data_IF_806816781487
#
_entry.id   IF_806816781487
#
_cell.length_a   1.000
_cell.length_b   1.000
_cell.length_c   1.000
_cell.angle_alpha   90.00
_cell.angle_beta   90.00
_cell.angle_gamma   90.00
#
_symmetry.space_group_name_H-M   'P 1'
#
loop_
_entity.id
_entity.type
_entity.pdbx_description
1 polymer ?
#
# COMPACT_ATOMS: atom_id res chain seq x y z
N UNK A 1 15.48 9.71 -27.08
CA UNK A 1 14.31 8.36 -26.99
C UNK A 1 15.02 7.82 -26.07
N UNK A 2 14.78 7.29 -24.87
CA UNK A 2 14.86 6.25 -24.11
C UNK A 2 14.20 4.91 -24.29
N UNK A 3 15.33 3.95 -24.26
CA UNK A 3 14.42 2.83 -24.84
C UNK A 3 14.09 2.23 -23.06
N UNK A 4 12.43 2.66 -23.02
CA UNK A 4 12.12 1.65 -22.02
C UNK A 4 12.53 0.59 -21.52
N UNK A 5 12.26 -0.19 -21.86
CA UNK A 5 12.63 -1.84 -21.76
C UNK A 5 14.59 -2.02 -22.31
N UNK A 6 15.59 -1.83 -21.08
CA UNK A 6 16.75 -2.11 -21.25
C UNK A 6 17.07 -3.49 -21.04
N UNK A 7 16.33 -4.34 -21.43
CA UNK A 7 16.39 -5.84 -21.30
C UNK A 7 17.31 -6.56 -22.07
N UNK A 8 18.58 -7.02 -21.71
CA UNK A 8 19.36 -7.86 -22.15
C UNK A 8 19.27 -9.65 -22.02
N UNK A 9 19.64 -10.17 -23.28
CA UNK A 9 19.34 -11.54 -22.80
C UNK A 9 19.82 -12.50 -22.21
N UNK A 10 20.75 -11.90 -21.55
CA UNK A 10 20.98 -12.73 -20.09
C UNK A 10 20.91 -12.27 -18.68
N UNK A 11 20.09 -11.18 -18.38
CA UNK A 11 19.36 -10.57 -17.85
C UNK A 11 18.31 -11.62 -17.32
N UNK A 12 17.79 -11.47 -16.16
CA UNK A 12 16.68 -11.98 -15.56
C UNK A 12 15.22 -11.44 -15.94
N UNK A 13 14.22 -12.15 -16.38
CA UNK A 13 13.08 -12.25 -16.91
C UNK A 13 12.12 -11.38 -16.29
N UNK A 14 11.55 -10.05 -16.75
CA UNK A 14 10.48 -9.24 -16.49
C UNK A 14 9.80 -9.83 -16.02
N UNK A 15 9.09 -10.93 -16.23
CA UNK A 15 8.10 -11.80 -15.78
C UNK A 15 7.90 -12.73 -14.63
N UNK A 16 8.70 -12.38 -13.48
CA UNK A 16 8.90 -12.77 -12.29
C UNK A 16 9.52 -14.24 -12.23
N UNK A 17 9.84 -15.00 -13.40
CA UNK A 17 9.81 -16.31 -13.42
C UNK A 17 11.33 -16.92 -12.84
N UNK A 18 12.29 -15.73 -12.30
CA UNK A 18 14.02 -16.12 -12.04
C UNK A 18 14.73 -16.80 -13.10
N UNK A 19 13.79 -17.25 -14.30
CA UNK A 19 14.46 -17.16 -15.43
C UNK A 19 14.77 -16.19 -16.68
N UNK A 20 16.27 -16.55 -16.68
CA UNK A 20 16.84 -15.12 -17.70
C UNK A 20 16.07 -15.47 -19.06
N UNK A 21 16.22 -14.11 -19.59
CA UNK A 21 15.38 -13.45 -20.66
C UNK A 21 14.93 -14.47 -21.68
N UNK A 22 16.22 -14.80 -22.55
CA UNK A 22 16.69 -15.36 -23.23
C UNK A 22 16.14 -16.84 -23.54
N UNK A 23 15.44 -17.35 -22.51
CA UNK A 23 15.52 -18.56 -21.85
C UNK A 23 13.51 -18.85 -21.31
N UNK A 24 13.16 -17.54 -21.55
CA UNK A 24 11.94 -17.23 -20.93
C UNK A 24 11.02 -16.85 -22.27
N UNK A 25 10.95 -14.86 -21.68
CA UNK A 25 9.95 -14.48 -22.96
C UNK A 25 10.12 -13.90 -24.08
N UNK A 26 11.78 -14.22 -23.89
CA UNK A 26 12.71 -13.34 -25.44
C UNK A 26 11.65 -13.59 -26.37
N UNK A 27 11.63 -15.37 -26.92
CA UNK A 27 11.34 -15.62 -28.26
C UNK A 27 9.23 -15.42 -28.30
N UNK A 28 8.56 -15.37 -27.50
CA UNK A 28 7.28 -14.88 -27.37
C UNK A 28 7.61 -13.47 -27.69
N UNK A 29 8.03 -12.48 -27.63
CA UNK A 29 8.15 -11.25 -27.35
C UNK A 29 8.26 -10.72 -29.45
N UNK A 30 9.60 -11.54 -29.90
CA UNK A 30 10.12 -11.34 -30.58
C UNK A 30 9.08 -12.04 -31.65
N UNK A 31 8.47 -13.03 -31.24
CA UNK A 31 7.12 -13.42 -32.45
C UNK A 31 6.35 -12.20 -32.51
N UNK A 32 5.90 -11.97 -31.78
CA UNK A 32 5.20 -10.73 -31.35
C UNK A 32 5.50 -9.73 -32.57
N UNK A 33 6.38 -9.15 -31.87
CA UNK A 33 7.15 -8.01 -33.18
C UNK A 33 7.21 -8.33 -34.24
N UNK A 34 7.85 -9.61 -34.62
CA UNK A 34 8.01 -9.95 -36.30
C UNK A 34 6.72 -9.86 -37.07
N UNK A 35 5.65 -10.14 -36.65
CA UNK A 35 4.25 -9.82 -36.92
C UNK A 35 3.71 -9.17 -37.06
N UNK A 36 3.98 -8.34 -35.75
CA UNK A 36 3.10 -7.07 -35.81
C UNK A 36 4.00 -6.24 -36.89
N UNK A 37 5.39 -5.88 -37.06
CA UNK A 37 5.74 -5.24 -38.04
C UNK A 37 5.63 -5.57 -39.45
N UNK A 38 5.31 -6.85 -39.94
CA UNK A 38 4.53 -7.60 -40.89
C UNK A 38 3.26 -6.88 -41.55
N UNK A 39 2.56 -7.05 -40.39
CA UNK A 39 1.37 -7.12 -40.46
C UNK A 39 0.94 -5.13 -41.04
N UNK A 40 1.60 -4.76 -39.96
CA UNK A 40 1.47 -3.28 -39.94
C UNK A 40 2.78 -2.95 -41.40
N UNK A 41 3.82 -3.80 -41.74
CA UNK A 41 4.48 -2.76 -42.62
C UNK A 41 3.32 -3.70 -44.15
N UNK A 42 2.94 -3.80 -44.17
CA UNK A 42 1.78 -4.06 -45.66
C UNK A 42 0.72 -3.05 -45.09
N UNK A 43 0.58 -2.71 -43.96
CA UNK A 43 -0.39 -0.91 -44.67
C UNK A 43 0.41 0.11 -45.01
N UNK A 44 1.09 0.33 -43.95
CA UNK A 44 1.86 1.75 -44.28
C UNK A 44 3.15 1.31 -43.66
N UNK A 45 4.31 2.46 -44.27
CA UNK A 45 5.61 2.79 -43.55
C UNK A 45 5.92 2.98 -42.13
N UNK A 46 6.81 1.71 -41.44
CA UNK A 46 6.99 1.97 -39.97
C UNK A 46 8.11 3.09 -40.04
N UNK A 47 8.01 3.66 -39.35
CA UNK A 47 8.88 5.55 -38.87
C UNK A 47 10.10 4.45 -37.56
N UNK A 48 11.26 5.06 -37.35
CA UNK A 48 11.82 4.81 -36.16
C UNK A 48 11.47 4.84 -35.05
N UNK A 49 10.24 6.03 -34.59
CA UNK A 49 9.39 5.94 -33.54
C UNK A 49 8.51 4.70 -33.73
N UNK A 50 7.95 4.51 -34.65
CA UNK A 50 7.21 2.88 -34.72
C UNK A 50 7.60 1.80 -34.31
N UNK A 51 8.63 1.61 -34.53
CA UNK A 51 9.53 0.65 -34.04
C UNK A 51 9.50 0.29 -33.09
N UNK A 52 9.81 1.53 -32.27
CA UNK A 52 10.57 1.54 -30.67
C UNK A 52 8.58 1.09 -30.10
N UNK A 53 7.82 1.76 -30.45
CA UNK A 53 6.56 1.81 -30.21
C UNK A 53 5.72 0.12 -30.32
N UNK A 54 6.37 -0.44 -31.51
CA UNK A 54 5.76 -1.67 -31.57
C UNK A 54 6.78 -3.10 -30.93
N UNK A 55 7.93 -2.62 -30.11
CA UNK A 55 8.81 -3.13 -29.12
C UNK A 55 8.10 -3.17 -28.19
N UNK A 56 7.76 -1.95 -27.51
CA UNK A 56 7.21 -1.58 -26.44
C UNK A 56 5.97 -2.78 -26.14
N UNK A 57 5.05 -2.95 -27.27
CA UNK A 57 3.75 -3.33 -27.49
C UNK A 57 3.73 -5.12 -27.61
N UNK A 58 5.14 -5.58 -27.77
CA UNK A 58 5.66 -6.83 -28.61
C UNK A 58 6.26 -7.10 -26.68
N UNK A 59 6.85 -6.15 -26.26
CA UNK A 59 6.73 -6.99 -25.24
C UNK A 59 5.63 -6.62 -23.82
N UNK A 60 4.73 -5.77 -23.59
CA UNK A 60 3.49 -6.21 -22.99
C UNK A 60 2.97 -7.35 -23.20
N UNK A 61 2.71 -7.72 -24.76
CA UNK A 61 2.01 -9.15 -25.01
C UNK A 61 3.28 -10.22 -25.62
N UNK A 62 4.13 -10.09 -25.56
CA UNK A 62 4.94 -11.16 -25.30
C UNK A 62 5.59 -11.50 -24.52
N UNK A 63 5.43 -11.21 -22.87
CA UNK A 63 5.85 -11.44 -21.33
C UNK A 63 4.82 -12.27 -20.72
N UNK A 64 5.27 -13.12 -19.65
CA UNK A 64 4.32 -14.54 -19.33
C UNK A 64 3.76 -13.48 -17.91
N UNK A 65 2.38 -13.62 -17.43
CA UNK A 65 2.14 -13.04 -15.92
C UNK A 65 1.23 -14.37 -15.09
N UNK A 66 1.45 -15.73 -16.27
CA UNK A 66 0.69 -16.70 -15.12
C UNK A 66 -0.80 -17.28 -15.63
N UNK A 67 -0.91 -18.32 -15.70
CA UNK A 67 -2.28 -19.43 -16.37
C UNK A 67 -2.85 -19.35 -17.73
N UNK A 68 -3.28 -18.24 -18.33
CA UNK A 68 -3.70 -17.66 -19.52
C UNK A 68 -2.51 -17.65 -20.23
N UNK A 69 -1.85 -18.93 -21.64
CA UNK A 69 -1.41 -18.59 -22.45
C UNK A 69 -2.15 -18.00 -23.74
N UNK A 70 -2.71 -17.23 -23.42
CA UNK A 70 -4.08 -16.79 -24.66
C UNK A 70 -2.72 -15.81 -25.26
N UNK A 71 -2.60 -16.21 -26.56
CA UNK A 71 -2.01 -15.58 -27.58
C UNK A 71 -2.57 -14.83 -27.93
N UNK A 72 -1.62 -13.02 -28.43
CA UNK A 72 -2.16 -11.72 -28.61
C UNK A 72 -3.04 -12.31 -30.18
N UNK A 73 -4.34 -11.61 -30.11
CA UNK A 73 -4.75 -11.58 -31.82
C UNK A 73 -3.78 -10.34 -32.79
N UNK A 74 -2.84 -10.65 -33.10
CA UNK A 74 -1.88 -9.60 -33.64
C UNK A 74 -2.30 -8.89 -34.87
N UNK A 75 -3.42 -9.60 -35.69
CA UNK A 75 -4.41 -8.93 -36.23
C UNK A 75 -5.11 -7.52 -35.27
N UNK A 76 -5.49 -7.70 -35.19
CA UNK A 76 -7.00 -6.82 -34.03
C UNK A 76 -5.96 -5.86 -33.87
N UNK A 77 -4.46 -6.44 -32.95
CA UNK A 77 -3.55 -5.27 -32.36
C UNK A 77 -3.06 -4.14 -33.35
N UNK A 78 -2.83 -4.72 -34.59
CA UNK A 78 -2.27 -4.04 -35.32
C UNK A 78 -3.01 -3.07 -36.27
N UNK A 79 -4.54 -3.47 -36.28
CA UNK A 79 -5.75 -2.61 -36.92
C UNK A 79 -5.39 -1.59 -35.79
N UNK A 80 -5.91 -1.80 -34.52
CA UNK A 80 -6.22 -0.53 -33.73
C UNK A 80 -4.77 -0.03 -33.27
N UNK A 81 -4.09 -0.27 -33.43
CA UNK A 81 -1.90 0.28 -33.71
C UNK A 81 -2.23 1.61 -34.79
N UNK A 82 -2.54 1.27 -36.26
CA UNK A 82 -2.82 1.67 -37.33
C UNK A 82 -3.77 2.63 -37.15
N UNK A 83 -5.11 2.65 -36.58
CA UNK A 83 -5.66 3.66 -36.17
C UNK A 83 -6.13 4.55 -35.31
N UNK A 84 -5.00 4.31 -34.13
CA UNK A 84 -4.42 5.16 -33.09
C UNK A 84 -3.39 6.14 -33.66
N UNK A 85 -2.78 5.37 -34.60
CA UNK A 85 -1.62 6.53 -35.57
C UNK A 85 -2.25 7.41 -36.75
N UNK A 86 -3.11 6.78 -37.43
CA UNK A 86 -3.56 7.70 -38.25
C UNK A 86 -4.81 8.81 -37.33
N UNK A 87 -5.14 8.78 -36.54
CA UNK A 87 -5.51 9.71 -35.56
C UNK A 87 -4.93 11.06 -34.86
N UNK A 88 -3.16 10.36 -34.62
CA UNK A 88 -2.21 11.01 -34.21
C UNK A 88 -1.79 12.08 -35.76
N UNK A 89 -1.95 11.49 -36.89
CA UNK A 89 -1.17 12.26 -38.14
C UNK A 89 -2.24 13.28 -38.00
N UNK A 90 -3.63 13.18 -37.66
CA UNK A 90 -4.54 14.61 -37.86
C UNK A 90 -4.68 15.52 -36.79
N UNK A 91 -3.67 15.66 -35.79
CA UNK A 91 -3.67 15.94 -34.70
C UNK A 91 -3.68 17.92 -35.05
N UNK A 92 -4.82 18.16 -34.14
CA UNK A 92 -4.83 19.73 -34.38
C UNK A 92 -4.38 19.95 -32.31
N UNK A 93 -3.76 20.94 -31.74
CA UNK A 93 -3.91 20.93 -30.38
C UNK A 93 -5.41 20.39 -29.43
N UNK A 94 -6.05 21.31 -30.13
CA UNK A 94 -8.03 20.28 -29.53
C UNK A 94 -7.80 18.82 -29.15
N UNK A 95 -7.23 17.86 -30.13
CA UNK A 95 -7.50 16.23 -30.30
C UNK A 95 -6.41 16.30 -28.99
N UNK A 96 -5.50 16.74 -28.69
CA UNK A 96 -4.57 16.50 -27.55
C UNK A 96 -5.14 16.35 -26.10
N UNK A 97 -6.02 17.51 -26.10
CA UNK A 97 -7.19 17.55 -24.80
C UNK A 97 -8.21 16.64 -24.79
N UNK A 98 -8.41 16.02 -26.15
CA UNK A 98 -10.28 15.09 -26.41
C UNK A 98 -9.59 14.06 -25.49
N UNK A 99 -7.74 13.36 -26.34
CA UNK A 99 -7.67 12.28 -26.02
C UNK A 99 -7.61 11.79 -24.34
N UNK A 100 -6.76 13.03 -23.59
CA UNK A 100 -6.75 13.24 -22.83
C UNK A 100 -7.94 12.92 -21.55
N UNK A 101 -9.11 13.83 -21.84
CA UNK A 101 -10.16 13.49 -21.30
C UNK A 101 -10.18 12.27 -21.66
N UNK A 102 -10.27 11.49 -22.90
CA UNK A 102 -11.27 10.25 -22.77
C UNK A 102 -9.82 9.08 -21.57
N UNK A 103 -8.78 9.54 -21.69
CA UNK A 103 -7.98 8.84 -20.65
C UNK A 103 -8.28 8.79 -19.83
N UNK A 104 -8.55 10.14 -19.03
CA UNK A 104 -9.35 10.26 -17.81
C UNK A 104 -10.25 9.84 -17.51
N UNK A 105 -10.98 9.50 -18.53
CA UNK A 105 -13.07 8.60 -18.31
C UNK A 105 -12.65 7.08 -18.39
N UNK A 106 -11.20 7.11 -18.81
CA UNK A 106 -11.32 5.09 -19.24
C UNK A 106 -10.49 5.10 -17.76
N UNK A 107 -9.57 6.11 -17.22
CA UNK A 107 -9.04 6.06 -15.93
C UNK A 107 -9.75 5.66 -14.34
N UNK A 108 -11.15 6.41 -14.75
CA UNK A 108 -11.77 6.52 -14.11
C UNK A 108 -12.96 5.30 -13.59
N UNK A 109 -13.37 5.31 -15.01
CA UNK A 109 -14.42 4.01 -15.04
C UNK A 109 -14.03 2.80 -14.99
N UNK A 110 -13.04 2.31 -15.04
CA UNK A 110 -12.35 1.15 -14.75
C UNK A 110 -11.85 0.90 -13.47
N UNK A 111 -12.12 0.12 -12.80
CA UNK A 111 -12.30 -0.33 -11.51
C UNK A 111 -10.85 -0.68 -11.49
N UNK A 112 -9.95 -1.07 -12.54
CA UNK A 112 -8.83 -2.23 -12.74
C UNK A 112 -7.59 -1.06 -12.80
N UNK A 113 -8.10 -0.08 -13.17
CA UNK A 113 -7.30 1.45 -13.60
C UNK A 113 -7.14 2.15 -12.10
N UNK A 114 -7.68 2.03 -11.94
CA UNK A 114 -7.70 2.73 -10.37
C UNK A 114 -6.12 2.59 -9.60
N UNK A 115 -5.61 1.16 -9.89
CA UNK A 115 -4.42 1.41 -9.10
C UNK A 115 -3.26 1.91 -9.62
N UNK A 116 -3.44 2.77 -10.69
CA UNK A 116 -2.62 3.59 -11.47
C UNK A 116 -2.56 5.27 -10.97
N UNK A 117 -3.23 5.30 -9.82
CA UNK A 117 -4.07 6.72 -9.04
C UNK A 117 -2.99 6.96 -8.38
N UNK A 118 -1.82 8.31 -8.47
CA UNK A 118 -0.91 9.00 -8.01
C UNK A 118 -1.43 9.03 -5.95
N UNK A 119 -0.19 8.41 -5.26
CA UNK A 119 -0.51 8.38 -3.78
C UNK A 119 -1.27 9.72 -3.54
N UNK A 120 -2.12 9.11 -2.29
CA UNK A 120 -2.92 10.50 -1.88
C UNK A 120 -2.14 11.40 -0.67
N UNK A 121 -1.04 10.64 -0.46
CA UNK A 121 0.18 11.49 0.81
C UNK A 121 0.91 12.33 0.18
N UNK A 122 1.25 12.41 -1.19
CA UNK A 122 1.99 13.15 -2.23
C UNK A 122 1.32 14.48 -2.92
N UNK A 123 -0.44 14.24 -2.43
CA UNK A 123 -1.20 15.28 -2.84
C UNK A 123 -1.89 15.97 -1.73
N UNK A 124 -1.27 16.03 -1.24
CA UNK A 124 -1.91 16.35 0.54
C UNK A 124 -1.53 18.11 0.11
N UNK A 125 0.05 18.44 -0.36
CA UNK A 125 -0.02 19.83 -0.21
C UNK A 125 -0.31 20.49 -1.47
N UNK A 126 -1.17 19.91 -2.22
CA UNK A 126 -1.57 20.40 -3.06
C UNK A 126 -2.69 21.50 -3.03
N UNK A 127 -2.83 22.98 -3.24
CA UNK A 127 -3.99 23.44 -3.29
C UNK A 127 -4.61 23.63 -4.54
N UNK A 128 -5.88 23.02 -5.16
CA UNK A 128 -6.00 22.32 -6.02
C UNK A 128 -6.28 23.59 -7.50
N UNK A 129 -6.36 24.73 -6.93
CA UNK A 129 -6.03 26.13 -7.58
C UNK A 129 -5.18 26.21 -7.80
N UNK A 130 -3.66 26.36 -7.06
CA UNK A 130 -2.46 26.65 -7.04
C UNK A 130 -1.62 25.70 -9.12
N UNK A 131 -1.71 26.46 -9.90
CA UNK A 131 -0.76 25.86 -10.87
C UNK A 131 0.94 25.55 -10.75
N UNK A 132 1.43 26.44 -9.95
CA UNK A 132 2.83 26.33 -9.31
C UNK A 132 3.40 25.38 -8.42
N UNK A 133 2.32 24.88 -7.90
CA UNK A 133 2.86 23.73 -6.73
C UNK A 133 2.28 22.38 -7.32
N UNK A 134 1.42 22.49 -8.81
CA UNK A 134 0.83 21.32 -9.65
C UNK A 134 2.25 20.98 -10.20
N UNK A 135 2.75 21.70 -10.71
CA UNK A 135 4.06 21.67 -11.32
C UNK A 135 5.09 21.14 -10.81
N UNK A 136 5.29 21.63 -9.86
CA UNK A 136 6.61 21.15 -8.69
C UNK A 136 6.09 19.71 -7.98
N UNK A 137 4.95 19.21 -8.22
CA UNK A 137 4.81 18.04 -7.57
C UNK A 137 4.60 17.00 -8.52
N UNK A 138 4.21 17.43 -10.11
CA UNK A 138 4.25 16.89 -11.29
C UNK A 138 6.24 16.29 -11.61
N UNK A 139 7.00 17.24 -11.61
CA UNK A 139 8.09 16.88 -11.02
C UNK A 139 9.23 15.86 -10.17
N UNK A 140 8.25 16.18 -9.11
CA UNK A 140 8.81 14.94 -8.23
C UNK A 140 7.93 13.88 -8.19
N UNK A 141 6.64 13.64 -8.91
CA UNK A 141 6.01 12.01 -9.20
C UNK A 141 7.34 11.92 -10.56
N UNK A 142 7.76 12.69 -11.52
CA UNK A 142 8.47 12.07 -12.39
C UNK A 142 9.39 12.14 -12.26
N UNK A 143 10.23 12.20 -11.46
CA UNK A 143 11.76 11.68 -10.77
C UNK A 143 11.68 9.85 -10.26
N UNK A 144 10.32 9.61 -9.25
CA UNK A 144 10.27 8.40 -8.70
C UNK A 144 9.60 7.77 -9.79
N UNK A 145 9.17 8.36 -11.41
CA UNK A 145 8.52 7.42 -11.95
C UNK A 145 9.28 6.16 -12.62
N UNK A 146 8.77 5.33 -13.28
CA UNK A 146 9.04 4.33 -13.96
C UNK A 146 7.90 3.78 -15.28
N UNK A 147 8.25 4.29 -15.93
CA UNK A 147 7.43 4.06 -17.05
C UNK A 147 7.46 2.25 -17.41
N UNK A 148 8.38 2.04 -17.12
CA UNK A 148 9.09 0.76 -17.62
C UNK A 148 7.74 -0.31 -16.36
N UNK A 149 7.99 -0.15 -15.48
CA UNK A 149 6.38 -1.06 -14.63
C UNK A 149 5.36 -0.51 -14.60
N UNK A 150 4.82 0.85 -14.79
CA UNK A 150 3.20 1.31 -15.58
C UNK A 150 2.80 0.55 -16.73
N UNK A 151 3.93 0.53 -17.84
CA UNK A 151 3.56 0.05 -19.15
C UNK A 151 3.47 -2.14 -18.60
N UNK A 152 3.81 -2.46 -17.89
CA UNK A 152 4.21 -3.89 -17.33
C UNK A 152 2.91 -3.85 -16.37
N UNK A 153 2.16 -2.94 -15.38
CA UNK A 153 0.77 -3.20 -15.34
C UNK A 153 -0.36 -2.81 -16.26
N UNK A 154 0.02 -2.07 -17.13
CA UNK A 154 -1.21 -1.93 -17.82
C UNK A 154 -1.22 -3.19 -19.00
N UNK A 155 0.02 -3.59 -19.60
CA UNK A 155 -0.23 -4.84 -19.99
C UNK A 155 -1.17 -6.14 -19.46
N UNK A 156 -0.56 -6.18 -18.31
CA UNK A 156 -1.21 -7.31 -17.57
C UNK A 156 -2.84 -6.83 -17.48
N UNK A 157 -3.05 -5.67 -17.42
CA UNK A 157 -4.66 -5.10 -16.78
C UNK A 157 -5.68 -5.51 -18.31
N UNK A 158 -4.58 -4.63 -19.56
CA UNK A 158 -4.90 -5.45 -20.90
C UNK A 158 -5.44 -6.50 -21.31
N UNK A 159 -4.82 -7.25 -20.50
CA UNK A 159 -4.72 -9.05 -21.18
C UNK A 159 -5.69 -9.79 -20.41
N UNK A 160 -5.73 -9.18 -19.40
CA UNK A 160 -6.78 -9.83 -18.28
C UNK A 160 -8.04 -9.20 -18.25
N UNK A 161 -8.43 -8.05 -18.51
CA UNK A 161 -9.74 -7.60 -18.19
C UNK A 161 -10.22 -6.81 -19.72
N UNK A 162 -11.57 -6.97 -19.98
CA UNK A 162 -12.36 -6.22 -20.79
C UNK A 162 -12.30 -4.62 -20.88
N UNK A 163 -12.07 -4.57 -22.13
CA UNK A 163 -11.75 -3.33 -22.95
C UNK A 163 -12.57 -3.34 -24.37
N UNK A 164 -13.35 -2.39 -24.58
CA UNK A 164 -13.74 -2.29 -26.01
C UNK A 164 -12.51 -1.33 -26.59
N UNK A 165 -13.42 -1.92 -28.04
CA UNK A 165 -11.85 -1.67 -29.22
C UNK A 165 -11.91 -0.07 -29.21
N UNK A 166 -12.61 1.12 -29.31
CA UNK A 166 -12.70 2.19 -28.70
C UNK A 166 -11.46 2.51 -27.29
N UNK A 167 -11.86 1.99 -26.15
CA UNK A 167 -10.96 2.67 -25.03
C UNK A 167 -9.47 1.68 -25.59
N UNK A 168 -9.34 0.20 -25.58
CA UNK A 168 -8.14 -0.33 -25.75
C UNK A 168 -7.48 0.71 -27.36
N UNK A 169 -8.37 1.43 -28.44
CA UNK A 169 -7.24 2.07 -29.19
C UNK A 169 -6.86 3.57 -28.25
N UNK A 170 -7.39 4.26 -27.66
CA UNK A 170 -7.17 5.50 -27.02
C UNK A 170 -6.12 5.16 -25.95
N UNK A 171 -6.21 3.67 -25.00
CA UNK A 171 -5.27 3.18 -24.79
C UNK A 171 -3.61 3.40 -25.60
N UNK A 172 -3.55 2.85 -26.69
CA UNK A 172 -2.67 2.65 -27.38
C UNK A 172 -2.08 3.86 -27.74
N UNK A 173 -2.90 5.22 -28.17
CA UNK A 173 -2.89 6.36 -28.26
C UNK A 173 -1.59 7.01 -27.17
N UNK A 174 -2.25 6.63 -26.12
CA UNK A 174 -1.66 6.96 -24.86
C UNK A 174 -0.59 6.51 -24.48
N UNK A 175 -0.12 5.28 -24.71
CA UNK A 175 1.13 4.92 -24.86
C UNK A 175 2.19 5.36 -25.75
N UNK A 176 1.70 5.77 -26.94
CA UNK A 176 2.29 6.17 -27.92
C UNK A 176 2.85 7.67 -27.27
N UNK A 177 2.12 8.36 -27.46
CA UNK A 177 2.52 10.09 -26.42
C UNK A 177 3.47 9.52 -25.34
N UNK A 178 3.08 8.98 -24.54
CA UNK A 178 3.68 8.80 -23.50
C UNK A 178 5.72 8.59 -23.50
N UNK A 179 5.49 7.27 -24.77
CA UNK A 179 7.06 7.27 -25.14
C UNK A 179 7.22 8.58 -26.41
N UNK A 180 6.52 9.23 -26.95
CA UNK A 180 7.29 10.40 -27.56
C UNK A 180 7.54 11.42 -26.38
N UNK A 181 7.23 11.76 -25.66
CA UNK A 181 7.39 12.53 -24.45
C UNK A 181 8.78 12.16 -23.97
N UNK A 182 10.01 12.67 -23.76
CA UNK A 182 11.06 12.50 -23.33
C UNK A 182 11.21 12.41 -21.50
N UNK A 183 10.06 13.43 -21.15
CA UNK A 183 10.03 14.15 -19.52
C UNK A 183 8.72 12.55 -19.16
N UNK A 184 8.31 11.79 -20.32
CA UNK A 184 6.90 11.17 -19.73
C UNK A 184 5.71 11.46 -18.72
N UNK A 185 6.08 12.96 -19.32
CA UNK A 185 4.51 14.17 -18.61
C UNK A 185 3.32 13.67 -19.52
N UNK A 186 3.03 13.32 -20.50
CA UNK A 186 2.36 13.26 -21.49
C UNK A 186 1.47 11.82 -21.25
N UNK A 187 2.25 11.20 -20.34
CA UNK A 187 1.87 9.84 -19.70
C UNK A 187 1.27 9.91 -18.27
N UNK A 188 1.93 10.37 -17.33
CA UNK A 188 1.41 11.26 -16.26
C UNK A 188 0.37 11.73 -15.63
N UNK A 189 0.28 12.80 -16.76
CA UNK A 189 -0.75 13.67 -16.50
C UNK A 189 -2.40 13.68 -16.47
N UNK A 190 -2.43 12.50 -17.01
CA UNK A 190 -3.71 12.03 -17.32
C UNK A 190 -3.81 11.16 -15.94
N UNK A 191 -2.89 10.62 -15.66
CA UNK A 191 -3.21 9.59 -14.19
C UNK A 191 -3.41 10.44 -12.92
N UNK A 192 -2.21 11.88 -12.94
CA UNK A 192 -2.78 12.87 -12.06
C UNK A 192 -3.62 13.68 -11.94
N UNK A 193 -5.07 13.37 -13.41
CA UNK A 193 -5.94 14.71 -12.94
C UNK A 193 -6.86 13.63 -12.88
N UNK A 194 -6.73 12.71 -13.34
CA UNK A 194 -8.00 11.44 -12.77
C UNK A 194 -7.75 11.33 -11.32
N UNK A 195 -6.46 11.32 -10.53
CA UNK A 195 -6.20 11.33 -9.26
C UNK A 195 -6.98 12.47 -8.52
N UNK A 196 -6.83 13.55 -9.15
CA UNK A 196 -7.14 14.97 -8.37
C UNK A 196 -9.37 15.21 -8.30
N UNK A 197 -9.62 14.81 -9.46
CA UNK A 197 -11.18 14.18 -9.88
C UNK A 197 -11.45 13.41 -8.78
N UNK A 198 -11.14 12.24 -8.64
CA UNK A 198 -11.16 11.57 -7.61
C UNK A 198 -11.23 12.15 -5.98
N UNK A 199 -10.22 12.72 -5.90
CA UNK A 199 -9.92 13.14 -4.41
C UNK A 199 -10.88 14.76 -4.40
N UNK A 200 -10.95 15.31 -5.50
CA UNK A 200 -12.38 16.35 -5.30
C UNK A 200 -13.79 15.68 -5.40
N UNK A 201 -14.14 14.71 -6.27
CA UNK A 201 -15.30 14.05 -5.82
C UNK A 201 -15.91 13.62 -4.51
N UNK A 202 -14.90 12.26 -4.37
CA UNK A 202 -14.80 12.07 -2.55
C UNK A 202 -14.81 13.08 -1.36
N UNK A 203 -14.29 13.97 -1.88
CA UNK A 203 -14.60 15.11 -0.82
C UNK A 203 -15.36 15.87 -0.87
N UNK A 204 -16.39 16.02 -2.17
CA UNK A 204 -17.94 16.61 -1.99
C UNK A 204 -18.21 15.84 -1.57
N UNK A 205 -18.49 14.04 -1.40
CA UNK A 205 -19.32 13.61 -1.45
C UNK A 205 -19.08 13.26 0.43
N UNK A 206 -18.07 13.39 1.09
CA UNK A 206 -17.63 13.46 2.48
C UNK A 206 -18.13 14.65 3.21
N UNK A 207 -18.19 15.79 2.08
CA UNK A 207 -18.73 16.74 3.18
C UNK A 207 -20.14 17.06 2.97
N UNK A 208 -20.68 16.50 2.27
CA UNK A 208 -22.84 15.95 1.94
C UNK A 208 -22.88 15.16 3.21
N UNK A 209 -21.76 14.57 4.08
CA UNK A 209 -22.10 13.30 5.02
C UNK A 209 -21.98 14.21 6.22
N UNK A 210 -21.06 15.19 6.12
CA UNK A 210 -20.71 15.77 7.61
C UNK A 210 -21.91 16.84 7.63
N UNK A 211 -22.45 17.37 6.63
CA UNK A 211 -23.67 18.63 6.56
C UNK A 211 -24.79 18.28 7.27
N UNK A 212 -25.42 16.90 6.58
CA UNK A 212 -26.65 15.73 7.08
C UNK A 212 -26.77 15.50 8.21
N UNK A 213 -25.85 16.13 9.10
CA UNK A 213 -25.44 15.73 11.04
C UNK A 213 -27.03 15.34 11.31
N UNK A 214 -26.81 13.88 11.55
CA UNK A 214 -28.26 13.02 12.52
C UNK A 214 -27.88 11.49 12.83
N UNK A 215 -26.92 10.94 12.09
CA UNK A 215 -26.50 9.40 12.75
C UNK A 215 -24.98 8.65 12.19
N UNK A 216 -24.74 9.10 13.45
CA UNK A 216 -23.37 8.80 13.79
C UNK A 216 -22.51 7.49 12.50
N UNK A 217 -23.50 6.54 13.33
CA UNK A 217 -23.08 5.03 12.70
C UNK A 217 -23.42 4.85 11.08
N UNK A 218 -24.77 5.68 10.74
CA UNK A 218 -24.79 5.48 9.46
C UNK A 218 -23.36 6.38 8.57
N UNK A 219 -23.06 8.09 9.25
CA UNK A 219 -21.88 8.73 8.52
C UNK A 219 -20.82 7.37 8.44
N UNK A 220 -20.55 7.02 9.11
CA UNK A 220 -19.05 5.79 9.24
C UNK A 220 -19.11 4.95 8.26
N UNK A 221 -20.26 4.43 7.89
CA UNK A 221 -20.94 3.34 6.98
C UNK A 221 -20.74 4.27 5.54
N UNK A 222 -21.29 5.30 5.20
CA UNK A 222 -21.03 5.84 4.52
C UNK A 222 -19.72 6.48 3.84
N UNK A 223 -19.26 6.96 4.76
CA UNK A 223 -17.39 7.04 4.72
C UNK A 223 -16.64 5.59 3.81
N UNK A 224 -17.00 4.84 4.85
CA UNK A 224 -16.29 3.28 4.44
C UNK A 224 -16.27 2.85 2.85
N UNK A 225 -17.82 3.72 2.40
CA UNK A 225 -18.45 3.22 0.61
C UNK A 225 -17.50 4.15 0.14
N UNK A 226 -17.74 5.33 0.61
CA UNK A 226 -16.56 6.81 -0.05
C UNK A 226 -15.14 6.03 -0.38
N UNK A 227 -14.68 5.51 0.71
CA UNK A 227 -12.99 4.88 0.61
C UNK A 227 -12.92 3.73 -0.30
N UNK A 228 -14.09 3.07 -0.42
CA UNK A 228 -13.88 1.91 -1.38
C UNK A 228 -14.00 2.41 -2.57
N UNK A 229 -14.83 3.57 -3.28
CA UNK A 229 -15.05 3.97 -4.17
C UNK A 229 -14.28 4.62 -4.92
N UNK A 230 -13.45 5.21 -3.60
CA UNK A 230 -12.09 6.22 -4.23
C UNK A 230 -10.98 5.74 -3.37
N UNK A 231 -10.64 4.77 -3.25
CA UNK A 231 -9.31 4.33 -2.83
C UNK A 231 -7.70 5.52 -1.87
N UNK A 232 -7.88 6.01 -3.07
CA UNK A 232 -6.67 7.24 -2.84
C UNK A 232 -6.99 8.45 -1.61
N UNK A 233 -8.70 8.68 -1.62
CA UNK A 233 -9.31 10.05 -0.62
C UNK A 233 -8.58 8.87 0.46
N UNK A 234 -8.90 8.08 0.90
CA UNK A 234 -8.81 7.71 2.25
C UNK A 234 -7.46 8.07 2.95
N UNK A 235 -5.80 7.72 1.75
CA UNK A 235 -5.41 8.49 2.32
C UNK A 235 -4.77 9.51 2.06
N UNK A 236 -5.31 10.12 1.30
CA UNK A 236 -5.55 11.57 1.06
C UNK A 236 -6.40 12.30 2.48
N UNK A 237 -7.00 11.95 2.68
CA UNK A 237 -7.67 12.51 3.85
C UNK A 237 -6.79 12.37 5.10
N UNK A 238 -6.29 10.98 5.60
CA UNK A 238 -5.90 10.39 6.20
C UNK A 238 -4.01 11.74 6.98
N UNK A 239 -3.48 11.53 5.30
CA UNK A 239 -2.61 11.87 5.36
C UNK A 239 -2.29 13.78 5.66
N UNK A 240 -3.72 14.53 5.00
CA UNK A 240 -3.71 16.05 5.54
C UNK A 240 -4.60 16.17 6.75
N UNK A 241 -4.89 15.06 7.40
CA UNK A 241 -5.72 14.69 9.16
C UNK A 241 -4.14 14.75 10.05
N UNK A 242 -2.90 14.18 9.68
CA UNK A 242 -2.26 14.12 10.45
C UNK A 242 -1.13 15.20 9.94
N UNK A 243 -1.10 15.88 8.91
CA UNK A 243 -0.53 16.92 9.03
C UNK A 243 -1.19 18.23 9.45
N UNK A 244 -2.12 18.42 9.88
CA UNK A 244 -3.06 19.62 10.43
C UNK A 244 -2.68 18.99 11.86
N UNK A 245 -1.96 17.98 12.55
CA UNK A 245 -2.22 17.19 14.02
C UNK A 245 -0.80 17.35 14.70
N UNK A 246 0.13 16.81 13.74
CA UNK A 246 1.64 16.21 13.65
C UNK A 246 1.85 16.96 15.09
N UNK A 247 2.21 18.58 15.32
CA UNK A 247 2.90 19.00 16.14
C UNK A 247 2.00 18.54 17.56
N UNK A 248 0.82 18.69 17.55
CA UNK A 248 -0.15 18.55 18.46
C UNK A 248 -0.28 16.76 19.08
N UNK A 249 0.61 16.09 18.22
CA UNK A 249 0.44 14.57 18.19
C UNK A 249 1.99 13.82 18.82
N UNK A 250 3.20 15.09 18.40
CA UNK A 250 4.57 14.70 18.58
C UNK A 250 4.53 15.40 20.18
N UNK A 251 4.02 16.55 20.66
CA UNK A 251 3.65 17.08 21.73
C UNK A 251 2.89 15.87 22.61
N UNK A 252 1.60 15.29 22.31
CA UNK A 252 1.28 14.82 23.35
C UNK A 252 2.09 13.35 23.73
N UNK A 253 2.87 12.85 22.56
CA UNK A 253 3.89 11.92 22.88
C UNK A 253 5.15 11.91 23.70
N UNK A 254 5.56 12.90 23.71
CA UNK A 254 6.67 13.86 24.32
C UNK A 254 6.44 14.09 25.61
N UNK A 255 4.65 14.93 26.31
CA UNK A 255 4.40 15.09 27.59
C UNK A 255 4.62 13.78 28.18
N UNK A 256 5.13 12.50 27.63
CA UNK A 256 4.91 11.39 28.58
C UNK A 256 3.47 10.72 28.89
N UNK A 257 2.61 10.93 28.11
CA UNK A 257 1.29 10.04 28.52
C UNK A 257 1.38 8.93 28.44
N UNK A 258 0.65 7.86 29.73
CA UNK A 258 0.77 6.83 29.77
C UNK A 258 0.16 6.17 29.31
N UNK A 259 -0.30 5.09 28.25
CA UNK A 259 -0.69 4.50 27.71
C UNK A 259 -1.25 3.45 28.07
N UNK A 260 -2.08 2.95 29.35
CA UNK A 260 -1.87 1.60 29.89
C UNK A 260 -2.47 0.64 29.11
N UNK A 261 -1.54 -0.01 27.99
CA UNK A 261 -1.92 -1.46 27.51
C UNK A 261 -2.05 -2.55 28.39
N UNK A 262 -3.24 -3.18 28.86
CA UNK A 262 -3.07 -4.60 29.31
C UNK A 262 -1.92 -5.40 28.89
N UNK A 263 -1.37 -6.33 29.96
CA UNK A 263 -0.02 -6.84 29.73
C UNK A 263 0.05 -7.82 29.01
N UNK A 264 -1.25 -8.48 28.63
CA UNK A 264 -1.43 -9.50 27.68
C UNK A 264 -1.55 -9.44 26.23
N UNK A 265 -1.67 -8.19 25.88
CA UNK A 265 -1.25 -7.33 24.43
C UNK A 265 0.22 -7.42 24.42
N UNK A 266 0.58 -6.77 25.43
CA UNK A 266 2.35 -6.78 25.48
C UNK A 266 2.99 -8.03 25.40
N UNK A 267 2.12 -8.75 25.89
CA UNK A 267 2.99 -10.62 25.73
C UNK A 267 2.37 -11.13 24.92
N UNK A 268 1.54 -11.06 24.11
CA UNK A 268 1.28 -11.13 22.51
C UNK A 268 2.13 -10.58 21.55
N UNK A 269 2.36 -9.34 21.70
CA UNK A 269 3.67 -8.59 20.65
C UNK A 269 4.88 -9.38 20.74
N UNK A 270 5.24 -9.57 21.88
CA UNK A 270 6.92 -10.65 22.38
C UNK A 270 6.86 -12.16 22.14
N UNK A 271 5.89 -12.69 22.16
CA UNK A 271 5.35 -13.87 21.92
C UNK A 271 5.43 -13.74 20.34
N UNK A 272 4.88 -12.75 19.40
CA UNK A 272 4.63 -13.00 17.83
C UNK A 272 5.88 -12.51 17.47
N UNK A 273 6.34 -11.58 18.13
CA UNK A 273 8.11 -11.23 17.53
C UNK A 273 8.64 -12.80 17.76
N UNK A 274 8.62 -13.24 18.75
CA UNK A 274 9.44 -14.80 18.41
C UNK A 274 9.42 -15.68 17.52
N UNK A 275 8.08 -15.68 17.42
CA UNK A 275 7.64 -16.56 16.26
C UNK A 275 8.53 -15.95 14.93
N UNK A 276 7.99 -14.43 14.48
CA UNK A 276 8.57 -14.24 13.47
C UNK A 276 9.68 -14.35 13.43
N UNK A 277 10.94 -14.51 14.10
CA UNK A 277 12.50 -14.52 14.69
C UNK A 277 12.61 -15.84 14.07
N UNK A 278 12.04 -16.83 14.56
CA UNK A 278 11.74 -18.10 14.65
C UNK A 278 12.22 -18.86 13.06
N UNK A 279 10.63 -18.32 12.34
CA UNK A 279 11.05 -18.72 10.81
C UNK A 279 11.92 -17.88 9.99
N UNK A 280 12.66 -16.66 10.42
CA UNK A 280 13.30 -16.11 9.24
C UNK A 280 14.79 -16.87 9.51
N UNK A 281 14.81 -17.46 10.92
CA UNK A 281 16.15 -18.22 11.68
C UNK A 281 15.93 -19.78 10.68
N UNK A 282 14.88 -20.59 10.72
CA UNK A 282 15.03 -21.54 10.69
C UNK A 282 14.64 -21.82 8.64
N UNK A 283 14.28 -20.32 7.83
CA UNK A 283 14.23 -20.55 6.39
C UNK A 283 15.77 -19.81 5.84
N UNK A 284 16.74 -20.31 6.61
CA UNK A 284 17.92 -20.32 6.03
C UNK A 284 18.20 -19.19 4.73
N UNK A 285 17.91 -18.13 4.52
CA UNK A 285 17.87 -17.51 3.19
C UNK A 285 19.14 -16.77 3.66
N UNK A 286 20.24 -16.73 2.07
CA UNK A 286 21.88 -16.52 2.84
C UNK A 286 21.40 -15.15 2.56
N UNK A 287 20.51 -14.54 2.09
CA UNK A 287 20.73 -13.14 1.49
C UNK A 287 20.00 -11.92 2.40
N UNK A 288 19.31 -11.83 3.25
CA UNK A 288 19.11 -10.76 3.89
C UNK A 288 20.00 -9.71 4.75
N UNK A 289 20.23 -8.66 4.76
CA UNK A 289 20.63 -7.24 4.69
C UNK A 289 20.46 -7.61 6.24
N UNK A 290 21.86 -6.89 6.65
CA UNK A 290 21.60 -7.60 8.53
C UNK A 290 20.75 -6.27 8.81
N UNK A 291 20.38 -4.78 8.03
CA UNK A 291 19.34 -3.87 8.59
C UNK A 291 18.33 -4.56 8.13
N UNK A 292 17.61 -5.26 7.40
CA UNK A 292 16.28 -5.64 7.29
C UNK A 292 16.17 -7.19 8.40
N UNK A 293 16.86 -7.56 8.97
CA UNK A 293 16.61 -8.78 9.50
C UNK A 293 16.08 -8.70 10.71
N UNK A 294 16.25 -6.93 11.35
CA UNK A 294 15.44 -6.79 12.45
C UNK A 294 14.44 -5.87 12.35
N UNK A 295 14.10 -5.42 11.15
CA UNK A 295 13.16 -4.40 10.78
C UNK A 295 11.71 -5.10 10.46
N UNK A 296 11.71 -6.19 9.61
CA UNK A 296 11.15 -6.85 9.10
C UNK A 296 10.32 -8.32 9.96
N UNK A 297 10.05 -8.46 11.08
CA UNK A 297 9.86 -9.48 11.72
C UNK A 297 9.43 -8.12 13.07
N UNK A 298 9.65 -7.19 13.49
CA UNK A 298 8.95 -6.01 14.04
C UNK A 298 7.62 -5.67 13.58
N UNK A 299 7.97 -5.36 12.04
CA UNK A 299 6.60 -4.83 11.05
C UNK A 299 5.44 -5.56 11.62
N UNK A 300 6.13 -7.15 10.64
CA UNK A 300 5.16 -8.01 10.76
C UNK A 300 4.20 -8.30 11.69
N UNK A 301 5.31 -8.61 13.15
CA UNK A 301 4.88 -8.99 14.59
C UNK A 301 3.66 -7.66 14.70
N UNK A 302 3.54 -6.55 14.44
CA UNK A 302 3.02 -5.56 14.83
C UNK A 302 1.76 -5.72 13.82
N UNK A 303 1.93 -5.82 12.95
CA UNK A 303 0.85 -5.75 11.59
C UNK A 303 -0.17 -7.23 11.75
N UNK A 304 0.42 -8.23 12.68
CA UNK A 304 -0.75 -8.85 13.46
C UNK A 304 -1.14 -8.63 14.07
N UNK A 305 -0.51 -8.47 15.10
CA UNK A 305 -1.07 -7.32 16.28
C UNK A 305 -2.53 -6.50 16.26
N UNK A 306 -2.18 -5.85 15.07
CA UNK A 306 -3.02 -4.88 14.39
C UNK A 306 -3.88 -5.43 14.31
N UNK A 307 -3.62 -6.52 13.18
CA UNK A 307 -5.37 -7.42 12.46
C UNK A 307 -5.69 -8.34 13.26
N UNK A 308 -5.99 -8.62 14.52
CA UNK A 308 -6.48 -9.49 15.06
C UNK A 308 -7.28 -8.21 16.31
N UNK A 309 -8.08 -8.53 15.26
CA UNK A 309 -9.89 -7.69 16.36
C UNK A 309 -9.99 -7.62 17.79
N UNK A 310 -9.75 -8.02 18.67
CA UNK A 310 -9.77 -8.87 19.81
C UNK A 310 -8.65 -7.57 20.65
N UNK A 311 -7.63 -7.80 20.17
CA UNK A 311 -6.33 -7.03 20.38
C UNK A 311 -6.26 -5.38 20.08
N UNK A 312 -6.62 -5.03 18.46
CA UNK A 312 -6.58 -3.90 17.99
C UNK A 312 -8.02 -3.29 18.84
N UNK A 313 -9.19 -3.78 19.26
CA UNK A 313 -10.32 -2.53 19.31
C UNK A 313 -9.67 -2.30 21.21
N UNK A 314 -8.85 -3.39 22.01
CA UNK A 314 -8.45 -2.94 23.24
C UNK A 314 -7.32 -1.74 23.29
N UNK A 315 -6.65 -2.12 22.01
CA UNK A 315 -5.58 -0.78 21.85
C UNK A 315 -6.20 0.49 21.66
N UNK A 316 -7.12 0.19 20.57
CA UNK A 316 -7.93 1.78 20.32
C UNK A 316 -8.52 2.15 21.59
N UNK A 317 -9.67 1.42 22.42
CA UNK A 317 -9.98 1.87 23.60
C UNK A 317 -9.24 2.49 24.67
N UNK A 318 -8.11 1.53 24.62
CA UNK A 318 -6.84 2.34 25.78
C UNK A 318 -6.13 3.50 25.59
N UNK A 319 -5.99 4.17 23.76
CA UNK A 319 -5.27 4.87 23.65
C UNK A 319 -6.42 6.15 24.21
N UNK A 320 -7.81 5.99 23.94
CA UNK A 320 -8.89 6.79 23.45
C UNK A 320 -9.41 6.88 25.10
N UNK A 321 -9.18 5.98 26.06
CA UNK A 321 -9.28 6.10 27.39
C UNK A 321 -8.86 7.09 28.13
N UNK A 322 -7.32 7.04 27.86
CA UNK A 322 -5.65 7.46 28.31
C UNK A 322 -5.88 9.38 28.09
N UNK A 323 -6.44 9.21 26.87
CA UNK A 323 -6.44 10.35 26.49
C UNK A 323 -7.85 11.15 27.08
N UNK A 324 -8.75 10.99 27.06
CA UNK A 324 -10.35 11.32 27.94
C UNK A 324 -9.66 11.40 29.45
N UNK A 325 -9.13 10.45 30.03
CA UNK A 325 -8.69 10.57 31.20
C UNK A 325 -8.03 11.78 31.31
N UNK A 326 -6.61 12.12 30.71
CA UNK A 326 -6.21 13.34 30.71
C UNK A 326 -6.68 14.34 30.43
N UNK A 327 -7.31 14.52 29.67
CA UNK A 327 -8.08 16.31 29.15
C UNK A 327 -8.77 15.70 30.73
N UNK A 328 -9.92 15.02 31.46
CA UNK A 328 -10.29 14.84 32.63
C UNK A 328 -9.90 15.79 33.72
N UNK A 329 -8.39 15.52 33.78
CA UNK A 329 -7.40 15.29 34.88
C UNK A 329 -6.13 16.44 34.74
N UNK A 330 -6.21 17.19 33.85
CA UNK A 330 -5.11 18.22 33.29
C UNK A 330 -5.57 19.43 33.87
N UNK A 331 -5.19 20.09 34.87
CA UNK A 331 -5.37 21.63 34.23
C UNK A 331 -4.37 22.19 33.70
N UNK A 332 -3.92 21.83 32.97
CA UNK A 332 -3.11 22.55 31.43
C UNK A 332 -4.10 22.70 30.48
N UNK A 333 -4.58 23.61 30.06
CA UNK A 333 -5.48 24.47 29.22
C UNK A 333 -4.84 24.17 27.36
N UNK A 334 -3.31 24.26 27.20
CA UNK A 334 -2.65 23.86 26.53
C UNK A 334 -3.19 22.66 26.14
N UNK A 335 -2.78 21.79 27.05
CA UNK A 335 -2.66 20.46 27.24
C UNK A 335 -3.77 19.89 26.82
N UNK A 336 -4.79 20.14 27.55
CA UNK A 336 -6.16 19.70 27.25
C UNK A 336 -6.88 19.99 25.84
N UNK A 337 -6.32 21.46 24.94
CA UNK A 337 -6.95 21.99 23.77
C UNK A 337 -6.19 20.73 22.77
N UNK A 338 -5.10 20.48 23.08
CA UNK A 338 -4.01 19.19 22.38
C UNK A 338 -4.96 18.00 22.12
N UNK A 339 -4.97 17.71 23.43
CA UNK A 339 -5.89 16.12 23.50
C UNK A 339 -7.08 15.92 23.12
N UNK A 340 -7.75 16.89 22.84
CA UNK A 340 -9.51 17.08 22.57
C UNK A 340 -8.80 16.98 20.68
N UNK A 341 -7.99 17.82 20.11
CA UNK A 341 -7.64 17.53 18.67
C UNK A 341 -7.50 15.99 18.47
N UNK A 342 -6.50 15.43 19.53
CA UNK A 342 -5.63 14.03 19.31
C UNK A 342 -6.99 12.80 18.90
N UNK A 343 -8.01 13.44 20.22
CA UNK A 343 -9.22 12.87 20.12
C UNK A 343 -10.19 12.53 19.02
N UNK A 344 -9.88 13.71 18.29
CA UNK A 344 -11.16 13.98 17.21
C UNK A 344 -10.37 13.21 15.89
N UNK A 345 -9.00 13.81 15.77
CA UNK A 345 -8.48 12.84 14.85
C UNK A 345 -8.39 11.34 14.80
N UNK A 346 -8.76 10.12 16.02
CA UNK A 346 -8.87 9.27 15.82
C UNK A 346 -10.13 8.60 16.11
N UNK A 347 -11.15 9.80 15.74
CA UNK A 347 -12.57 9.49 15.75
C UNK A 347 -13.00 8.75 14.07
N UNK A 348 -12.06 8.87 12.99
CA UNK A 348 -12.34 8.36 12.04
C UNK A 348 -10.96 8.04 11.18
N UNK A 349 -11.26 6.39 11.58
CA UNK A 349 -9.84 5.66 11.38
C UNK A 349 -9.45 5.28 9.82
N UNK A 350 -8.14 5.72 9.21
CA UNK A 350 -7.64 5.45 7.80
C UNK A 350 -6.44 4.78 8.32
N UNK A 351 -5.99 3.89 7.09
CA UNK A 351 -4.30 3.66 7.09
C UNK A 351 -3.55 4.43 7.97
N UNK A 352 -3.84 5.56 7.44
CA UNK A 352 -2.51 7.06 8.42
C UNK A 352 -2.41 6.54 9.93
N UNK A 353 -3.84 6.51 10.46
CA UNK A 353 -4.06 6.71 11.71
C UNK A 353 -3.81 5.32 12.03
N UNK A 354 -3.87 3.99 11.52
CA UNK A 354 -3.19 2.80 12.01
C UNK A 354 -1.77 2.69 11.98
N UNK A 355 -0.80 3.83 11.57
CA UNK A 355 0.37 3.75 11.22
C UNK A 355 0.53 5.08 12.79
N UNK A 356 -0.30 5.35 12.73
CA UNK A 356 0.11 6.60 14.91
C UNK A 356 -0.64 5.48 15.56
N UNK A 357 -1.21 4.72 15.74
CA UNK A 357 -1.68 3.65 16.54
C UNK A 357 -0.03 2.45 16.81
N UNK A 358 0.18 2.28 15.88
CA UNK A 358 1.45 1.81 16.02
C UNK A 358 2.74 2.07 16.37
N UNK A 359 2.79 3.51 16.48
CA UNK A 359 4.16 3.88 17.06
C UNK A 359 3.62 4.64 18.45
N UNK A 360 2.17 4.45 18.58
CA UNK A 360 2.09 4.17 19.80
C UNK A 360 2.27 3.31 20.87
N UNK A 361 1.95 2.43 20.37
CA UNK A 361 2.07 1.17 20.48
C UNK A 361 3.28 0.69 20.86
N UNK A 362 4.36 0.73 19.49
CA UNK A 362 5.53 0.71 20.30
C UNK A 362 6.55 1.90 21.24
N UNK A 363 6.05 3.03 21.37
CA UNK A 363 7.20 3.66 22.48
C UNK A 363 6.09 2.86 23.77
N UNK A 364 4.82 2.47 23.67
CA UNK A 364 4.28 1.92 24.87
C UNK A 364 5.04 0.79 25.67
N UNK A 365 5.33 -0.26 24.81
CA UNK A 365 6.25 -1.48 24.70
C UNK A 365 7.58 -1.23 25.10
N UNK A 366 8.09 -0.30 24.78
CA UNK A 366 9.57 0.57 24.88
C UNK A 366 9.77 0.97 26.32
N UNK A 367 8.60 1.56 26.65
CA UNK A 367 9.12 2.22 28.08
C UNK A 367 8.82 1.25 29.04
N UNK A 368 7.48 0.15 28.88
CA UNK A 368 6.92 -0.72 29.71
C UNK A 368 8.56 -1.75 29.72
N UNK A 369 9.20 -1.99 28.73
CA UNK A 369 10.38 -3.03 28.98
C UNK A 369 11.59 -2.18 29.86
N UNK A 370 11.31 -0.93 29.37
CA UNK A 370 12.69 -0.01 30.21
C UNK A 370 12.15 0.63 31.45
N UNK A 371 10.50 0.02 31.94
CA UNK A 371 10.56 0.11 33.28
C UNK A 371 10.70 -1.36 34.38
N UNK A 372 11.17 -2.05 33.43
CA UNK A 372 11.76 -3.61 33.83
C UNK A 372 12.30 -3.83 35.67
N UNK A 373 12.14 -3.91 36.65
CA UNK A 373 11.16 -5.06 37.33
C UNK A 373 10.14 -4.81 37.26
N UNK A 374 9.03 -4.96 37.21
CA UNK A 374 7.11 -4.14 37.63
C UNK A 374 6.58 -5.65 37.46
N UNK A 375 5.11 -4.78 38.42
CA UNK A 375 4.11 -5.39 38.83
C UNK A 375 3.41 -5.81 37.16
N UNK A 376 2.33 -7.11 37.47
CA UNK A 376 1.60 -6.85 36.04
C UNK A 376 0.35 -6.59 36.17
N UNK A 377 -0.21 -5.88 35.73
CA UNK A 377 -1.97 -5.13 36.27
C UNK A 377 -1.92 -5.39 37.18
N UNK A 378 -3.26 -5.93 37.63
CA UNK A 378 -3.46 -5.76 39.07
C UNK A 378 -3.51 -7.19 40.16
N UNK A 379 -2.17 -8.16 39.00
CA UNK A 379 -1.85 -9.13 39.81
C UNK A 379 -0.66 -9.30 40.90
N UNK A 380 -0.44 -10.18 41.41
CA UNK A 380 0.82 -10.53 42.49
C UNK A 380 1.84 -11.34 41.36
N UNK A 381 1.89 -10.82 40.45
CA UNK A 381 2.75 -11.19 39.52
C UNK A 381 3.88 -10.13 39.49
N UNK A 382 5.20 -10.25 39.15
CA UNK A 382 5.95 -9.56 38.86
C UNK A 382 7.08 -9.69 37.56
N UNK A 383 7.03 -8.89 36.88
CA UNK A 383 8.05 -9.73 35.64
C UNK A 383 9.40 -8.45 35.90
N UNK A 384 9.81 -9.72 36.14
CA UNK A 384 11.67 -9.01 36.75
C UNK A 384 12.35 -8.85 35.01
N UNK A 385 12.03 -9.64 34.40
CA UNK A 385 12.80 -9.11 32.57
C UNK A 385 11.99 -10.12 31.57
N UNK A 386 12.41 -9.73 30.47
CA UNK A 386 12.00 -9.96 29.10
C UNK A 386 11.91 -12.03 28.93
N UNK A 387 12.91 -12.44 29.67
CA UNK A 387 13.34 -13.79 29.30
C UNK A 387 12.57 -14.75 30.48
N UNK A 388 11.68 -13.95 31.02
CA UNK A 388 10.48 -14.93 32.14
C UNK A 388 9.70 -15.15 30.96
N UNK A 389 9.33 -14.05 29.78
CA UNK A 389 8.22 -14.43 28.69
C UNK A 389 8.16 -15.41 28.29
N UNK A 390 9.41 -16.24 27.91
CA UNK A 390 9.45 -17.39 26.95
C UNK A 390 9.56 -18.55 27.87
N UNK A 391 9.27 -18.88 29.37
CA UNK A 391 9.08 -19.68 30.46
C UNK A 391 7.90 -20.26 30.84
N UNK A 392 7.39 -21.21 30.56
CA UNK A 392 6.40 -22.15 30.70
C UNK A 392 5.24 -21.96 31.85
N UNK A 393 6.65 -21.97 32.92
CA UNK A 393 6.49 -21.16 34.33
C UNK A 393 5.76 -20.34 34.55
N UNK A 394 6.01 -19.27 34.02
CA UNK A 394 5.66 -17.58 34.16
C UNK A 394 4.17 -17.74 32.84
N UNK A 395 4.12 -18.40 31.45
CA UNK A 395 3.47 -18.52 30.60
C UNK A 395 1.56 -18.96 31.57
N UNK A 396 2.18 -20.30 31.83
CA UNK A 396 0.67 -20.83 33.05
C UNK A 396 0.62 -20.27 33.91
N UNK A 397 1.33 -19.28 34.70
CA UNK A 397 0.94 -18.67 35.79
C UNK A 397 0.24 -17.35 35.50
N UNK A 398 0.20 -16.85 33.97
CA UNK A 398 0.00 -15.62 34.07
C UNK A 398 -1.59 -15.67 33.20
N UNK A 399 -1.86 -17.30 32.27
CA UNK A 399 -2.93 -17.46 32.17
C UNK A 399 -4.02 -17.96 32.89
N UNK A 400 -3.49 -18.81 34.28
CA UNK A 400 -4.26 -18.65 35.25
C UNK A 400 -4.98 -16.95 35.74
N UNK A 401 -3.59 -16.26 35.85
CA UNK A 401 -4.59 -15.19 36.07
C UNK A 401 -5.76 -14.51 35.66
N UNK A 402 -5.17 -14.48 33.99
CA UNK A 402 -6.12 -13.65 33.09
C UNK A 402 -7.73 -14.76 33.35
N UNK A 403 -7.71 -16.33 33.08
CA UNK A 403 -8.76 -16.65 33.29
C UNK A 403 -9.46 -16.50 34.70
N UNK A 404 -9.16 -16.27 35.85
CA UNK A 404 -9.22 -15.67 37.03
C UNK A 404 -10.28 -14.21 37.01
N UNK A 405 -9.70 -13.86 36.07
CA UNK A 405 -10.05 -12.42 35.83
C UNK A 405 -11.34 -12.53 34.69
N UNK A 406 -11.72 -13.81 34.42
CA UNK A 406 -13.04 -13.86 33.17
C UNK A 406 -12.23 -13.39 31.76
N UNK A 407 -11.02 -13.13 31.55
CA UNK A 407 -10.28 -13.07 30.76
C UNK A 407 -9.95 -14.51 29.64
N UNK A 408 -11.30 -15.26 29.39
CA UNK A 408 -10.53 -16.47 28.56
C UNK A 408 -10.08 -16.72 27.19
N UNK A 409 -10.60 -15.73 26.38
CA UNK A 409 -10.60 -15.49 24.70
C UNK A 409 -8.96 -15.04 24.79
N UNK A 410 -8.73 -14.06 26.15
CA UNK A 410 -7.45 -13.50 25.78
C UNK A 410 -6.13 -14.52 26.17
N UNK A 411 -6.19 -15.52 27.60
CA UNK A 411 -5.92 -16.44 27.83
C UNK A 411 -5.44 -17.53 27.19
N UNK A 412 -7.06 -17.86 26.07
CA UNK A 412 -6.82 -18.55 25.24
C UNK A 412 -5.61 -18.35 23.91
N UNK A 413 -5.78 -17.16 23.35
CA UNK A 413 -4.80 -16.35 22.61
C UNK A 413 -3.41 -16.87 22.59
N UNK A 414 -3.45 -16.16 24.22
CA UNK A 414 -1.63 -16.18 24.57
C UNK A 414 -1.36 -17.62 24.48
N UNK A 415 -1.63 -18.53 25.01
CA UNK A 415 -1.91 -19.85 24.62
C UNK A 415 -1.29 -20.29 23.52
N UNK A 416 -2.30 -20.32 22.52
CA UNK A 416 -2.01 -20.56 21.16
C UNK A 416 -0.62 -20.42 20.14
N UNK A 417 -0.16 -19.08 21.24
CA UNK A 417 1.16 -18.25 20.45
C UNK A 417 2.15 -18.90 21.24
N UNK A 418 1.96 -19.63 22.34
CA UNK A 418 2.91 -20.12 23.04
C UNK A 418 3.10 -21.56 22.76
N UNK A 419 1.66 -22.28 22.67
CA UNK A 419 1.84 -23.56 21.94
C UNK A 419 2.88 -23.41 20.05
N UNK A 420 2.37 -22.12 19.47
CA UNK A 420 3.19 -22.70 18.14
C UNK A 420 4.30 -22.15 17.89
N UNK A 421 5.04 -21.46 19.25
CA UNK A 421 6.54 -21.60 19.52
C UNK A 421 7.28 -22.36 19.95
N UNK A 422 6.77 -23.49 20.47
CA UNK A 422 6.96 -25.00 21.21
C UNK A 422 6.94 -25.54 19.78
N UNK A 423 5.56 -25.59 19.09
CA UNK A 423 6.15 -26.57 17.62
C UNK A 423 6.82 -25.91 16.71
N UNK A 424 7.29 -24.95 16.68
CA UNK A 424 8.41 -24.58 15.86
C UNK A 424 9.46 -24.65 16.07
N UNK A 425 10.25 -24.37 17.48
CA UNK A 425 11.67 -25.38 18.08
C UNK A 425 11.71 -26.44 17.78
N UNK A 426 10.30 -27.37 18.07
CA UNK A 426 10.65 -28.80 17.67
C UNK A 426 10.75 -29.55 16.30
N UNK A 427 10.32 -28.29 15.56
CA UNK A 427 10.40 -28.84 13.72
C UNK A 427 12.01 -28.79 13.76
N UNK A 428 12.80 -27.40 14.37
CA UNK A 428 13.90 -27.12 14.07
C UNK A 428 14.74 -28.22 14.51
N UNK A 429 14.57 -28.70 15.59
CA UNK A 429 15.07 -29.50 16.27
C UNK A 429 15.39 -31.12 15.50
N UNK A 430 14.57 -31.01 15.17
CA UNK A 430 14.11 -32.18 13.78
C UNK A 430 15.45 -32.56 12.21
N UNK A 431 15.67 -31.31 12.38
CA UNK A 431 16.07 -31.07 11.19
C UNK A 431 18.18 -31.00 11.44
N UNK A 432 19.06 -31.60 12.49
CA UNK A 432 20.12 -31.36 12.28
C UNK A 432 21.02 -32.56 11.68
N UNK A 433 20.37 -32.76 10.50
CA UNK A 433 21.24 -33.96 9.86
C UNK A 433 19.89 -34.00 7.96
N UNK A 434 20.10 -33.21 6.91
CA UNK A 434 19.92 -34.04 6.25
C UNK A 434 21.15 -32.94 4.81
#
# INVERSE_FOLDING_TARGET
>A
MPNVFNIQRNDECICGSGKKYKKCCLSAVENVESNLMKEIGNTMGITAYGRNFIRVISIMYGIKFEEKDDKPDVKKLSALMIEAWEEEEELFDSSFFELNRKIIDILREKKELKNFRIPGVLLVQIEFDDIEQSETILDAIIEDFSMENNLLELAYLLRNFDYTEDEFKNILHWISMGLMDETYQSFIVPIFQASLLDIGEASDKAKQVIEDKGKEAQDVITFYNIYEEYPIFEEYLGSKMLQANEDDLEYVLKEEIEFNFPFYIIYAFVLKLQIKLIEIFSQSKPYINEELLFSIPFFEAIDEILGEDMLFAEIYNCIMESLMETIETTEDEDLKNRLAKITEFFFMLTRVHLNVIENIFLITVKRYIESLPRKLDDSQIVLENIQQLISHEFCDKYITYLESKGLKEEAKYIKELYEEIDIEKSTDEKDPQE
#
